data_IF_875910036494
#
_entry.id   IF_875910036494
#
_cell.length_a   1.000
_cell.length_b   1.000
_cell.length_c   1.000
_cell.angle_alpha   90.00
_cell.angle_beta   90.00
_cell.angle_gamma   90.00
#
_symmetry.space_group_name_H-M   'P 1'
#
loop_
_entity.id
_entity.type
_entity.pdbx_description
1 polymer ?
#
# COMPACT_ATOMS: atom_id res chain seq x y z
N UNK A 1 -18.97 14.50 -8.47
CA UNK A 1 -18.56 13.80 -7.48
C UNK A 1 -18.32 13.90 -6.13
N UNK A 2 -19.33 13.27 -5.36
CA UNK A 2 -19.49 13.62 -4.14
C UNK A 2 -18.75 13.06 -3.35
N UNK A 3 -18.26 13.44 -2.03
CA UNK A 3 -17.62 12.54 -0.78
C UNK A 3 -16.94 11.12 -0.69
N UNK A 4 -18.42 10.35 -0.68
CA UNK A 4 -18.83 9.26 -0.81
C UNK A 4 -17.99 8.02 -2.31
N UNK A 5 -18.63 8.86 -3.42
CA UNK A 5 -17.47 8.68 -4.68
C UNK A 5 -16.05 8.42 -4.74
N UNK A 6 -16.11 9.56 -3.82
CA UNK A 6 -14.31 9.99 -3.86
C UNK A 6 -13.35 8.70 -3.05
N UNK A 7 -14.28 8.17 -2.02
CA UNK A 7 -13.92 7.60 -1.05
C UNK A 7 -13.90 6.14 -1.83
N UNK A 8 -14.75 5.78 -2.40
CA UNK A 8 -14.57 4.66 -3.12
C UNK A 8 -13.48 4.24 -4.33
N UNK A 9 -13.61 5.64 -5.29
CA UNK A 9 -12.65 6.05 -6.39
C UNK A 9 -11.17 5.73 -5.58
N UNK A 10 -10.57 5.74 -3.99
CA UNK A 10 -9.50 5.97 -3.90
C UNK A 10 -8.91 4.42 -4.17
N UNK A 11 -7.46 4.87 -4.77
CA UNK A 11 -6.94 3.41 -4.85
C UNK A 11 -5.90 2.89 -3.54
N UNK A 12 -5.69 3.96 -2.74
CA UNK A 12 -5.05 3.41 -1.83
C UNK A 12 -5.95 2.95 -0.55
N UNK A 13 -7.57 2.99 -0.95
CA UNK A 13 -8.39 2.13 -0.03
C UNK A 13 -8.49 0.74 -0.49
N UNK A 14 -8.45 0.62 -1.94
CA UNK A 14 -8.63 -0.33 -2.60
C UNK A 14 -7.50 -1.14 -2.46
N UNK A 15 -6.07 -0.68 -2.57
CA UNK A 15 -5.15 -1.36 -2.27
C UNK A 15 -4.73 -1.72 -0.79
N UNK A 16 -5.13 -1.22 0.31
CA UNK A 16 -5.45 -1.71 1.75
C UNK A 16 -6.38 -2.77 1.59
N UNK A 17 -7.33 -2.65 1.19
CA UNK A 17 -8.73 -3.85 1.51
C UNK A 17 -8.36 -5.18 1.22
N UNK A 18 -7.32 -4.82 0.19
CA UNK A 18 -7.03 -5.66 -0.78
C UNK A 18 -5.15 -6.42 0.14
N UNK A 19 -5.12 -6.00 0.82
CA UNK A 19 -3.91 -6.60 1.80
C UNK A 19 -4.97 -7.09 2.79
N UNK A 20 -5.43 -6.51 3.48
CA UNK A 20 -6.64 -7.20 4.44
C UNK A 20 -6.89 -8.23 4.04
N UNK A 21 -7.94 -8.41 2.58
CA UNK A 21 -8.20 -9.57 2.28
C UNK A 21 -7.48 -10.81 2.29
N UNK A 22 -5.89 -10.57 1.70
CA UNK A 22 -5.10 -11.36 1.27
C UNK A 22 -4.20 -11.93 2.64
N UNK A 23 -4.31 -11.31 3.52
CA UNK A 23 -3.62 -11.48 4.86
C UNK A 23 -4.77 -12.56 5.61
N UNK A 24 -5.66 -11.93 6.48
CA UNK A 24 -7.14 -12.74 7.01
C UNK A 24 -6.72 -14.21 6.18
N UNK A 25 -6.94 -14.84 5.74
CA UNK A 25 -7.02 -16.31 5.35
C UNK A 25 -5.40 -17.12 5.45
N UNK A 26 -4.48 -16.31 5.84
CA UNK A 26 -2.65 -16.45 5.51
C UNK A 26 -2.42 -16.71 7.33
N UNK A 27 -2.94 -15.69 8.28
CA UNK A 27 -2.77 -15.50 9.43
C UNK A 27 -4.51 -15.93 10.31
N UNK A 28 -4.56 -17.21 10.46
CA UNK A 28 -5.47 -17.67 10.84
C UNK A 28 -5.81 -17.08 12.66
N UNK A 29 -6.88 -16.84 13.28
CA UNK A 29 -6.42 -16.45 15.10
C UNK A 29 -6.17 -15.00 15.39
N UNK A 30 -5.63 -14.22 14.02
CA UNK A 30 -4.77 -12.89 14.07
C UNK A 30 -6.32 -11.74 13.55
N UNK A 31 -6.62 -10.98 14.55
CA UNK A 31 -7.28 -9.60 13.57
C UNK A 31 -6.68 -8.86 13.12
N UNK A 32 -7.16 -8.90 11.57
CA UNK A 32 -6.64 -8.10 11.13
C UNK A 32 -7.44 -6.48 10.39
N UNK A 33 -7.06 -5.33 10.80
CA UNK A 33 -7.97 -4.42 10.94
C UNK A 33 -7.33 -2.84 10.15
N UNK A 34 -7.74 -2.39 9.44
CA UNK A 34 -7.33 -0.95 8.76
C UNK A 34 -7.05 -0.02 9.63
N UNK A 35 -6.50 1.01 9.73
CA UNK A 35 -5.45 1.99 10.27
C UNK A 35 -5.27 2.88 9.59
N UNK A 36 -5.47 4.53 9.55
CA UNK A 36 -6.05 5.25 8.47
C UNK A 36 -4.57 6.04 8.50
N UNK A 37 -3.46 5.62 9.26
CA UNK A 37 -2.37 6.22 9.06
C UNK A 37 -1.27 5.72 9.77
N UNK A 38 -0.10 6.35 10.09
CA UNK A 38 0.94 6.19 11.10
C UNK A 38 0.80 5.64 12.52
N UNK A 39 0.67 5.11 13.48
CA UNK A 39 0.22 4.86 14.81
C UNK A 39 0.99 5.30 15.36
N UNK A 40 0.30 5.76 16.10
CA UNK A 40 0.81 6.64 17.49
C UNK A 40 0.77 5.21 18.60
N UNK A 41 2.12 4.53 19.05
CA UNK A 41 2.47 4.34 20.07
C UNK A 41 1.45 3.92 21.07
N UNK A 42 0.93 5.43 21.36
CA UNK A 42 0.13 5.39 22.86
C UNK A 42 -1.46 5.04 22.52
N UNK A 43 -2.05 5.14 21.42
CA UNK A 43 -3.30 4.84 21.32
C UNK A 43 -3.81 3.28 20.99
N UNK A 44 -1.84 2.57 20.56
CA UNK A 44 -1.92 0.86 21.23
C UNK A 44 -2.08 0.49 22.49
N UNK A 45 -1.41 1.11 23.00
CA UNK A 45 -1.16 0.69 24.68
C UNK A 45 -2.70 1.37 25.08
N UNK A 46 -3.45 2.15 24.50
CA UNK A 46 -5.04 2.20 25.10
C UNK A 46 -5.79 0.74 24.44
N UNK A 47 -5.26 0.00 23.55
CA UNK A 47 -5.80 -1.07 23.26
C UNK A 47 -7.20 -0.73 22.07
N UNK A 48 -7.11 0.60 21.68
CA UNK A 48 -8.24 1.42 20.97
C UNK A 48 -8.20 0.68 19.46
N UNK A 49 -7.51 0.11 18.98
CA UNK A 49 -7.12 -0.40 17.78
C UNK A 49 -7.35 -1.29 17.14
N UNK A 50 -6.66 -2.58 17.51
CA UNK A 50 -7.11 -3.83 17.49
C UNK A 50 -6.53 -4.77 18.53
N UNK A 51 -7.49 -5.92 19.04
CA UNK A 51 -7.47 -7.04 20.03
C UNK A 51 -5.92 -7.73 19.89
N UNK A 52 -5.27 -8.50 20.88
CA UNK A 52 -4.49 -9.14 20.34
C UNK A 52 -4.89 -10.53 20.86
N UNK A 53 -4.46 -11.39 19.81
CA UNK A 53 -3.68 -11.18 18.43
C UNK A 53 -3.67 -10.27 17.73
N UNK A 54 -3.15 -9.04 16.98
CA UNK A 54 -3.84 -8.67 15.96
C UNK A 54 -3.28 -7.80 15.40
N UNK A 55 -3.14 -7.14 14.23
CA UNK A 55 -2.68 -6.48 12.83
C UNK A 55 -3.39 -5.08 12.79
N UNK A 56 -2.54 -3.90 12.95
CA UNK A 56 -3.79 -2.81 12.30
C UNK A 56 -2.72 -2.05 11.22
N UNK A 57 -3.67 -2.41 10.06
CA UNK A 57 -2.54 -1.77 8.83
C UNK A 57 -2.79 -0.99 7.72
N UNK A 58 -1.92 0.20 8.07
CA UNK A 58 -1.65 1.60 7.84
C UNK A 58 -0.41 1.61 6.40
N UNK A 59 -0.25 2.78 6.27
CA UNK A 59 0.17 3.35 5.67
C UNK A 59 0.54 4.90 6.22
N UNK A 60 2.64 5.41 5.97
CA UNK A 60 2.95 6.64 6.32
C UNK A 60 3.14 7.30 5.35
N UNK A 61 3.13 7.33 4.17
CA UNK A 61 3.21 8.46 2.80
C UNK A 61 3.21 7.48 1.46
N UNK A 62 2.90 8.58 0.69
CA UNK A 62 2.79 8.09 -0.61
C UNK A 62 3.21 9.03 -1.47
N UNK A 63 4.22 8.97 -2.08
CA UNK A 63 5.07 9.73 -3.15
C UNK A 63 4.52 9.68 -4.55
N UNK A 64 3.91 10.50 -5.27
CA UNK A 64 3.34 10.68 -6.24
C UNK A 64 4.14 10.86 -7.95
N UNK A 65 4.56 10.24 -8.78
CA UNK A 65 5.58 11.24 -9.97
C UNK A 65 4.51 10.88 -10.79
N UNK A 66 4.10 12.08 -11.87
CA UNK A 66 3.10 12.16 -12.43
C UNK A 66 3.75 11.62 -14.42
N UNK A 67 2.94 11.16 -14.84
CA UNK A 67 3.03 10.29 -16.33
C UNK A 67 2.67 11.29 -17.21
N UNK A 68 3.07 10.95 -18.37
CA UNK A 68 2.69 11.78 -19.80
C UNK A 68 1.48 12.20 -20.21
N UNK A 69 1.01 10.98 -20.04
CA UNK A 69 -0.48 10.55 -20.13
C UNK A 69 -1.31 10.71 -18.97
N UNK A 70 -0.84 11.73 -18.91
CA UNK A 70 -1.84 12.13 -17.63
C UNK A 70 -2.49 11.43 -16.00
N UNK A 71 -1.78 10.21 -16.28
CA UNK A 71 -1.92 9.25 -15.14
C UNK A 71 -0.61 9.69 -14.26
N UNK A 72 -0.61 8.90 -13.19
CA UNK A 72 0.69 8.74 -12.15
C UNK A 72 1.13 7.69 -11.69
N UNK A 73 1.91 7.64 -11.25
CA UNK A 73 2.41 6.16 -10.51
C UNK A 73 2.67 6.85 -9.36
N UNK A 74 2.93 6.16 -8.37
CA UNK A 74 3.47 6.16 -6.93
C UNK A 74 4.35 5.18 -6.10
N UNK A 75 4.92 5.70 -5.37
CA UNK A 75 5.23 5.02 -4.24
C UNK A 75 4.68 4.72 -2.62
N UNK A 76 3.83 3.71 -2.22
CA UNK A 76 3.58 4.02 -1.02
C UNK A 76 4.40 3.04 0.35
N UNK A 77 4.70 3.68 1.22
CA UNK A 77 4.74 3.05 2.58
C UNK A 77 4.06 2.35 3.35
N UNK A 78 4.19 1.34 3.46
CA UNK A 78 3.01 0.39 4.39
C UNK A 78 3.23 0.00 6.00
N UNK A 79 2.72 0.08 6.74
CA UNK A 79 2.97 -0.57 7.88
C UNK A 79 2.03 -1.52 8.81
N UNK A 80 2.49 -2.63 8.30
CA UNK A 80 1.66 -3.76 9.76
C UNK A 80 1.89 -3.54 11.05
N UNK A 81 1.05 -3.06 11.84
CA UNK A 81 1.68 -2.97 13.57
C UNK A 81 1.12 -4.25 14.34
N UNK A 82 1.84 -5.04 14.75
CA UNK A 82 1.65 -6.23 15.33
C UNK A 82 1.38 -6.60 16.89
N UNK A 83 0.26 -6.59 17.79
CA UNK A 83 -0.10 -6.29 18.68
C UNK A 83 -0.58 -7.72 19.48
N UNK A 84 0.84 -8.04 20.29
CA UNK A 84 0.13 -9.28 20.94
C UNK A 84 0.50 -9.51 22.22
N UNK A 85 -0.15 -10.41 23.15
CA UNK A 85 -0.06 -10.78 24.49
C UNK A 85 0.63 -12.04 24.65
N UNK A 86 0.28 -13.16 25.78
CA UNK A 86 0.87 -14.13 26.06
C UNK A 86 -0.19 -15.10 25.87
N UNK A 87 -0.05 -15.84 25.20
CA UNK A 87 -1.26 -16.83 24.29
C UNK A 87 -1.00 -18.46 24.99
N UNK A 88 -2.09 -18.73 25.75
CA UNK A 88 -2.29 -19.98 25.95
C UNK A 88 -2.87 -21.13 25.26
N UNK A 89 -1.77 -22.07 24.36
CA UNK A 89 -2.07 -22.82 23.39
C UNK A 89 -2.35 -24.08 24.43
N UNK A 90 -4.04 -24.24 24.46
CA UNK A 90 -4.44 -25.05 25.51
C UNK A 90 -4.49 -26.35 24.70
N UNK A 91 -4.29 -26.56 23.43
CA UNK A 91 -3.80 -28.04 22.65
C UNK A 91 -2.69 -28.76 22.78
N UNK A 92 -1.48 -27.85 22.86
CA UNK A 92 -0.59 -27.83 23.36
C UNK A 92 -0.07 -27.81 24.52
N UNK A 93 -0.44 -27.56 25.75
CA UNK A 93 -0.65 -27.61 27.00
C UNK A 93 0.36 -26.48 27.34
N UNK A 94 0.82 -25.37 26.75
CA UNK A 94 1.77 -24.76 26.85
C UNK A 94 1.82 -23.43 26.87
N UNK A 95 2.58 -22.37 27.50
CA UNK A 95 2.14 -20.44 26.75
C UNK A 95 3.09 -20.13 26.22
N UNK A 96 2.89 -19.35 25.19
CA UNK A 96 3.85 -19.33 24.03
C UNK A 96 4.08 -17.61 24.46
N UNK A 97 5.28 -16.90 24.50
CA UNK A 97 5.40 -15.84 25.30
C UNK A 97 4.91 -14.50 24.01
N UNK A 98 4.68 -13.46 23.85
CA UNK A 98 3.64 -12.48 23.04
C UNK A 98 4.99 -12.14 22.26
N UNK A 99 6.10 -11.76 22.50
CA UNK A 99 7.68 -11.83 21.29
C UNK A 99 7.63 -12.84 21.03
N UNK A 100 7.14 -13.83 21.07
CA UNK A 100 7.41 -15.59 20.25
C UNK A 100 6.67 -15.36 19.22
N UNK A 101 5.15 -14.66 19.75
CA UNK A 101 4.02 -14.93 18.72
C UNK A 101 4.25 -13.54 17.78
N UNK A 102 4.72 -12.12 18.42
CA UNK A 102 4.87 -11.14 17.59
C UNK A 102 5.85 -11.37 15.92
N UNK A 103 6.85 -12.58 17.02
CA UNK A 103 7.97 -12.85 15.79
C UNK A 103 7.52 -13.99 14.66
N UNK A 104 6.27 -15.10 15.18
CA UNK A 104 5.91 -15.07 14.22
C UNK A 104 4.54 -14.58 13.39
N UNK A 105 3.92 -14.01 14.00
CA UNK A 105 3.23 -13.24 12.85
C UNK A 105 3.90 -12.35 12.07
N UNK A 106 5.00 -11.73 12.37
CA UNK A 106 5.96 -10.73 11.51
C UNK A 106 6.65 -10.97 10.21
N UNK A 107 7.12 -12.42 11.18
CA UNK A 107 7.67 -13.14 9.88
C UNK A 107 6.79 -13.92 8.81
N UNK A 108 6.00 -14.46 9.61
CA UNK A 108 5.16 -14.46 8.14
C UNK A 108 4.34 -13.75 7.30
N UNK A 109 4.26 -12.02 7.66
CA UNK A 109 4.13 -11.62 6.60
C UNK A 109 5.04 -11.10 5.85
N UNK A 110 6.37 -10.96 6.04
CA UNK A 110 7.29 -10.92 5.87
C UNK A 110 7.73 -12.01 4.64
N UNK A 111 7.39 -13.62 4.87
CA UNK A 111 7.26 -14.34 4.22
C UNK A 111 6.19 -14.06 2.38
N UNK A 112 5.13 -13.56 3.16
CA UNK A 112 3.64 -13.01 1.62
C UNK A 112 4.67 -11.77 1.47
N UNK A 113 4.89 -11.13 2.20
CA UNK A 113 5.95 -9.37 1.33
C UNK A 113 6.77 -10.57 0.00
N UNK A 114 7.66 -11.37 0.72
CA UNK A 114 8.85 -12.25 -0.37
C UNK A 114 7.87 -13.01 -1.78
N UNK A 115 7.09 -13.77 -1.26
CA UNK A 115 6.14 -14.36 -2.09
C UNK A 115 5.89 -13.61 -3.47
N UNK A 116 6.02 -13.90 -4.62
CA UNK A 116 5.77 -13.64 -6.16
C UNK A 116 4.59 -13.31 -6.39
N UNK A 117 3.88 -14.14 -6.02
CA UNK A 117 2.68 -14.79 -6.61
C UNK A 117 1.77 -14.43 -5.39
N UNK A 118 1.98 -13.52 -4.29
CA UNK A 118 0.94 -13.01 -3.12
C UNK A 118 1.13 -11.38 -2.96
N UNK A 119 2.37 -11.13 -3.33
CA UNK A 119 2.94 -9.75 -2.73
C UNK A 119 2.10 -8.98 -3.59
N UNK A 120 1.64 -8.80 -4.74
CA UNK A 120 1.33 -8.01 -5.44
C UNK A 120 -0.43 -7.97 -5.26
N UNK A 121 -1.00 -8.72 -3.80
CA UNK A 121 -2.53 -8.68 -3.68
C UNK A 121 -3.55 -8.68 -4.62
N UNK A 122 -3.19 -9.79 -5.55
CA UNK A 122 -4.55 -9.75 -6.56
C UNK A 122 -4.66 -8.60 -7.47
N UNK A 123 -4.06 -7.39 -7.47
CA UNK A 123 -4.03 -6.27 -7.91
C UNK A 123 -3.23 -5.92 -8.89
N UNK A 124 -3.67 -5.53 -10.19
CA UNK A 124 -2.95 -4.99 -11.29
C UNK A 124 -2.31 -3.90 -10.78
N UNK A 125 -1.05 -3.80 -11.64
CA UNK A 125 -0.03 -2.40 -11.51
C UNK A 125 0.25 -2.30 -9.95
N UNK A 126 0.25 -2.98 -8.97
CA UNK A 126 0.88 -3.38 -8.22
C UNK A 126 2.39 -4.10 -7.95
N UNK A 127 3.85 -3.37 -7.79
CA UNK A 127 4.98 -4.04 -8.03
C UNK A 127 5.06 -4.72 -6.62
N UNK A 128 6.05 -5.97 -7.14
CA UNK A 128 6.71 -6.72 -5.48
C UNK A 128 7.08 -5.67 -4.52
N UNK A 129 6.77 -5.70 -2.98
CA UNK A 129 8.03 -4.59 -2.38
C UNK A 129 9.19 -4.03 -2.37
N UNK A 130 9.63 -2.78 -2.50
CA UNK A 130 10.67 -2.37 -2.92
C UNK A 130 12.35 -3.19 -1.99
N UNK A 131 13.42 -3.39 -2.72
CA UNK A 131 14.34 -4.34 -1.99
C UNK A 131 15.06 -2.49 -1.06
N UNK A 132 14.87 -1.51 -1.23
CA UNK A 132 15.31 -0.04 -0.63
C UNK A 132 14.52 0.63 -0.40
N UNK A 133 13.98 1.11 0.67
CA UNK A 133 13.98 0.45 2.25
C UNK A 133 13.41 -1.44 1.76
N UNK A 134 14.56 -2.26 2.03
CA UNK A 134 13.66 -3.89 1.63
C UNK A 134 12.34 -3.47 3.24
N UNK A 135 11.29 -4.39 3.10
CA UNK A 135 10.93 -5.34 4.09
C UNK A 135 11.28 -5.26 5.60
N UNK A 136 10.97 -4.86 6.81
CA UNK A 136 11.29 -4.69 7.72
C UNK A 136 10.51 -5.15 8.88
N UNK A 137 11.15 -5.87 10.20
CA UNK A 137 10.30 -6.60 10.98
C UNK A 137 10.76 -5.54 12.40
N UNK A 138 10.30 -4.50 12.61
CA UNK A 138 10.96 -3.64 13.77
C UNK A 138 10.32 -3.77 15.20
N UNK A 139 10.90 -4.27 16.28
CA UNK A 139 10.50 -3.72 17.62
C UNK A 139 9.94 -2.51 18.12
N UNK A 140 8.81 -2.28 18.88
CA UNK A 140 8.32 -0.65 19.27
C UNK A 140 8.35 -1.07 20.56
N UNK A 141 9.47 -0.87 21.00
CA UNK A 141 9.41 -0.74 22.88
C UNK A 141 8.88 0.43 23.25
N UNK A 142 7.93 0.01 24.44
CA UNK A 142 7.70 1.21 25.62
C UNK A 142 7.30 0.37 26.78
N UNK A 143 8.38 1.21 27.88
CA UNK A 143 7.68 0.68 29.22
C UNK A 143 6.37 0.40 29.97
N UNK A 144 5.32 1.48 29.51
CA UNK A 144 4.19 1.16 29.76
C UNK A 144 3.25 -0.16 28.56
N UNK A 145 4.39 -0.23 27.86
CA UNK A 145 3.76 -1.73 26.76
C UNK A 145 3.86 -2.95 27.21
N UNK A 146 5.44 -3.31 28.14
CA UNK A 146 6.12 -4.08 29.10
C UNK A 146 5.06 -4.16 30.13
N UNK A 147 4.94 -3.65 30.95
CA UNK A 147 4.05 -3.23 32.32
C UNK A 147 2.28 -3.73 31.74
N UNK A 148 2.29 -3.23 30.94
CA UNK A 148 0.71 -3.69 30.30
C UNK A 148 0.31 -5.44 30.18
N UNK A 149 1.56 -6.10 29.72
CA UNK A 149 1.85 -7.22 29.04
C UNK A 149 1.45 -7.62 27.50
N UNK A 150 1.47 -6.62 26.76
CA UNK A 150 1.89 -6.47 25.40
C UNK A 150 2.92 -5.87 25.05
N UNK A 151 3.34 -7.07 23.16
CA UNK A 151 4.27 -6.89 22.57
C UNK A 151 3.55 -6.02 21.54
N UNK A 152 4.91 -4.86 20.92
CA UNK A 152 3.99 -4.35 19.66
C UNK A 152 5.64 -4.20 18.46
N UNK A 153 4.75 -4.75 17.53
CA UNK A 153 6.21 -4.67 16.55
C UNK A 153 5.31 -3.75 15.27
N UNK A 154 6.22 -3.92 13.73
CA UNK A 154 5.50 -3.52 13.24
C UNK A 154 6.63 -3.97 11.85
N UNK A 155 5.84 -4.28 10.80
CA UNK A 155 6.43 -5.31 9.76
C UNK A 155 6.26 -3.73 8.62
N UNK A 156 7.25 -3.35 8.01
CA UNK A 156 7.42 -2.24 7.33
C UNK A 156 7.57 -2.30 5.51
N UNK A 157 7.25 -1.51 4.69
CA UNK A 157 7.49 -1.69 3.67
C UNK A 157 7.14 -0.76 2.19
N UNK A 158 8.11 -0.58 1.11
CA UNK A 158 6.98 -0.03 -0.06
C UNK A 158 7.26 -0.63 -0.67
N UNK A 159 6.04 -0.10 -1.69
CA UNK A 159 5.17 -0.55 -2.74
C UNK A 159 5.22 0.36 -3.99
N UNK A 160 5.47 0.12 -5.29
CA UNK A 160 4.83 0.82 -6.09
C UNK A 160 3.66 0.66 -6.73
N UNK A 161 2.76 1.49 -7.11
CA UNK A 161 1.38 1.53 -7.67
C UNK A 161 1.29 1.76 -8.86
N UNK A 162 1.21 1.23 -10.17
CA UNK A 162 1.32 2.34 -11.89
C UNK A 162 0.25 2.45 -12.17
N UNK A 163 0.15 3.25 -12.57
CA UNK A 163 -1.04 4.04 -13.93
C UNK A 163 -2.22 4.36 -13.28
N UNK A 164 -2.45 4.80 -11.92
CA UNK A 164 -3.18 5.93 -11.24
C UNK A 164 -3.96 6.75 -11.90
N UNK A 165 -5.10 6.75 -11.74
CA UNK A 165 -5.65 7.78 -12.46
C UNK A 165 -6.74 7.66 -13.93
N UNK A 166 -6.67 8.70 -14.85
CA UNK A 166 -7.14 8.25 -15.83
C UNK A 166 -6.57 9.24 -16.52
N UNK A 167 -6.12 7.98 -18.01
CA UNK A 167 -5.14 8.69 -18.68
C UNK A 167 -5.68 9.69 -19.91
N UNK A 168 -5.32 10.60 -20.38
CA UNK A 168 -5.93 11.62 -21.66
C UNK A 168 -6.58 10.77 -22.69
N UNK A 169 -5.95 10.01 -23.32
CA UNK A 169 -6.37 9.25 -24.19
C UNK A 169 -7.45 8.00 -24.32
N UNK A 170 -8.02 7.94 -22.62
CA UNK A 170 -9.01 7.63 -22.37
C UNK A 170 -10.23 7.72 -22.70
N UNK A 171 -10.02 9.37 -22.89
CA UNK A 171 -11.09 10.13 -23.24
C UNK A 171 -11.64 10.10 -24.82
N UNK A 172 -12.76 9.96 -25.52
CA UNK A 172 -13.41 9.52 -26.70
C UNK A 172 -12.60 10.92 -27.40
N UNK A 173 -11.75 9.76 -28.68
CA UNK A 173 -11.54 11.00 -29.53
C UNK A 173 -10.14 11.78 -29.74
N UNK A 174 -9.39 11.06 -28.59
CA UNK A 174 -7.62 11.48 -28.25
C UNK A 174 -7.58 10.07 -28.57
N UNK A 175 -6.48 9.49 -30.06
CA UNK A 175 -5.46 8.43 -29.86
C UNK A 175 -4.09 8.52 -30.03
N UNK A 176 -3.25 7.59 -29.60
CA UNK A 176 -1.55 7.63 -29.32
C UNK A 176 -1.58 6.77 -30.17
N UNK A 177 -0.73 6.93 -31.39
CA UNK A 177 0.50 5.95 -31.82
C UNK A 177 1.65 6.29 -32.43
N UNK A 178 2.55 5.21 -32.36
CA UNK A 178 4.13 5.46 -32.75
C UNK A 178 3.71 5.14 -34.29
N UNK A 179 4.67 6.22 -34.86
CA UNK A 179 4.74 5.91 -36.63
C UNK A 179 5.94 5.04 -37.37
N UNK A 180 5.92 5.00 -38.19
CA UNK A 180 7.03 3.98 -38.94
C UNK A 180 8.71 4.30 -38.48
N UNK A 181 8.68 5.43 -38.19
CA UNK A 181 9.76 6.11 -38.14
C UNK A 181 10.58 6.24 -36.22
N UNK A 182 9.39 5.58 -35.27
CA UNK A 182 9.43 5.67 -34.15
C UNK A 182 8.93 6.90 -33.14
N UNK A 183 8.25 7.66 -33.72
CA UNK A 183 7.96 8.94 -33.48
C UNK A 183 6.48 8.70 -32.80
N UNK A 184 6.26 9.68 -31.61
CA UNK A 184 4.61 9.53 -31.04
C UNK A 184 3.95 10.25 -31.77
N UNK A 185 2.95 10.00 -32.44
CA UNK A 185 1.70 10.89 -33.08
C UNK A 185 0.46 11.10 -32.22
N UNK A 186 -0.05 11.96 -31.93
CA UNK A 186 -1.70 12.02 -31.12
C UNK A 186 -2.15 12.70 -32.25
N UNK A 187 -3.19 11.97 -32.63
CA UNK A 187 -4.35 12.04 -33.21
C UNK A 187 -5.38 12.35 -32.48
N UNK A 188 -5.85 13.85 -33.50
CA UNK A 188 -7.31 14.68 -32.52
C UNK A 188 -8.31 14.39 -33.23
N UNK A 189 -9.45 13.77 -33.08
CA UNK A 189 -10.82 13.66 -33.55
C UNK A 189 -11.67 14.89 -34.58
N UNK A 190 -12.12 14.98 -35.42
CA UNK A 190 -12.11 16.57 -35.97
C UNK A 190 -13.46 17.33 -35.22
N UNK A 191 -12.58 18.74 -34.79
CA UNK A 191 -13.05 19.57 -34.04
C UNK A 191 -12.94 19.85 -32.55
N UNK A 192 -11.63 19.52 -32.39
CA UNK A 192 -11.02 19.41 -31.16
C UNK A 192 -9.49 20.05 -30.90
N UNK A 193 -9.76 21.09 -29.65
CA UNK A 193 -8.37 21.58 -29.23
C UNK A 193 -7.34 20.84 -28.51
N UNK A 194 -5.99 20.60 -28.36
CA UNK A 194 -5.10 19.82 -27.90
C UNK A 194 -5.29 20.13 -26.32
N UNK A 195 -6.00 19.21 -25.59
CA UNK A 195 -6.07 19.36 -23.47
C UNK A 195 -4.22 20.55 -23.34
N UNK A 196 -4.93 21.55 -22.75
CA UNK A 196 -4.38 22.90 -22.43
C UNK A 196 -2.53 22.42 -21.57
N UNK A 197 -2.82 21.03 -21.34
CA UNK A 197 -1.27 20.28 -20.40
C UNK A 197 -0.82 19.27 -21.80
N UNK A 198 -1.55 18.82 -22.71
CA UNK A 198 -0.33 18.58 -23.92
C UNK A 198 0.11 19.50 -24.75
N UNK A 199 -0.52 20.68 -24.68
CA UNK A 199 -0.63 22.09 -25.81
C UNK A 199 0.94 22.73 -24.37
N UNK A 200 1.08 22.73 -23.75
CA UNK A 200 1.80 23.57 -22.69
C UNK A 200 3.19 22.21 -23.13
N UNK A 201 3.34 21.23 -22.60
CA UNK A 201 4.24 20.25 -22.95
C UNK A 201 4.89 20.10 -24.21
N UNK A 202 4.39 20.27 -24.78
CA UNK A 202 4.86 20.26 -26.76
C UNK A 202 5.90 21.96 -26.85
N UNK A 203 5.26 22.85 -26.15
CA UNK A 203 6.10 23.52 -26.53
C UNK A 203 6.98 24.21 -25.22
N UNK A 204 7.32 22.81 -24.28
CA UNK A 204 8.47 23.21 -23.38
C UNK A 204 9.30 22.10 -24.28
N UNK A 205 8.92 21.25 -24.80
CA UNK A 205 9.86 20.67 -25.85
C UNK A 205 10.58 21.58 -26.94
N UNK A 206 9.78 22.30 -27.52
CA UNK A 206 10.33 23.15 -28.24
C UNK A 206 11.33 24.64 -27.89
N UNK A 207 11.73 24.64 -26.61
CA UNK A 207 11.89 25.89 -26.08
C UNK A 207 13.46 25.46 -25.54
N UNK A 208 13.40 23.64 -25.79
CA UNK A 208 14.54 23.26 -24.92
C UNK A 208 15.68 22.67 -26.26
N UNK A 209 15.52 23.24 -27.91
CA UNK A 209 16.43 23.33 -28.49
C UNK A 209 17.08 24.42 -28.93
#
# INVERSE_FOLDING_TARGET
MSLSELAAASPIETLRAAIIAELKPRLPGVEITSHPGKLDINDVVAKAVVAAPGVALGWSRFRSERLLDGRFDGVMEFAAYIVTEDYADMAAQRRIPRDALAHGIGSRILELLADPDVSAWEQAGIDRPMADPAPALTPMFTSRSWDAGTAYYAVTWSQRLHGLGTSFFDRPGLSGRIDEDGNGVVALGEDRELPVELAAFLKDEEAGQ
#
